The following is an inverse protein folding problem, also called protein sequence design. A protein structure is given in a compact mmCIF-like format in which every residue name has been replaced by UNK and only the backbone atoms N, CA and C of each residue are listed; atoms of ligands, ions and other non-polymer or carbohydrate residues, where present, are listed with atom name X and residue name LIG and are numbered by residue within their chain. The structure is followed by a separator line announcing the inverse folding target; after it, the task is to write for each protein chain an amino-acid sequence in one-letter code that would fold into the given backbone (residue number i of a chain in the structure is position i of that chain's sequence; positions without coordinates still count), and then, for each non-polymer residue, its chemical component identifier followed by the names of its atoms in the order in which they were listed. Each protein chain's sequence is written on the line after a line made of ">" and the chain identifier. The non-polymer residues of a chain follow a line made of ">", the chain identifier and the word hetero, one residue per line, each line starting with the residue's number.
data_IF_525700241613
#
_entry.id   IF_525700241613
#
_cell.length_a   1.000
_cell.length_b   1.000
_cell.length_c   1.000
_cell.angle_alpha   90.00
_cell.angle_beta   90.00
_cell.angle_gamma   90.00
#
_symmetry.space_group_name_H-M   'P 1'
#
loop_
_entity.id
_entity.type
_entity.pdbx_description
1 polymer ?
#
# COMPACT_ATOMS: atom_id res chain seq x y z
N UNK A 1 25.47 -21.27 1.37
CA UNK A 1 24.15 -20.10 1.20
C UNK A 1 23.23 -20.06 1.61
N UNK A 2 22.42 -19.45 1.97
CA UNK A 2 20.86 -19.68 2.52
C UNK A 2 19.69 -20.45 1.29
N UNK A 3 19.14 -20.92 2.06
CA UNK A 3 17.65 -22.03 0.79
C UNK A 3 17.12 -20.61 0.16
N UNK A 4 17.07 -21.55 -0.92
CA UNK A 4 16.29 -19.95 -1.89
C UNK A 4 14.86 -19.47 -1.67
N UNK A 5 14.24 -20.29 -0.93
CA UNK A 5 12.58 -19.93 -0.70
C UNK A 5 12.90 -19.27 0.52
N UNK A 6 13.94 -19.16 1.43
CA UNK A 6 14.40 -18.18 2.48
C UNK A 6 14.67 -19.62 3.71
N UNK A 7 14.91 -19.31 5.29
CA UNK A 7 15.41 -20.06 6.44
C UNK A 7 14.06 -20.99 6.92
N UNK A 8 13.95 -22.15 7.07
CA UNK A 8 12.79 -22.60 6.90
C UNK A 8 12.49 -22.23 8.60
N UNK A 9 13.28 -22.05 9.81
CA UNK A 9 12.78 -21.33 10.98
C UNK A 9 11.98 -20.03 10.48
N UNK A 10 12.50 -19.49 9.69
CA UNK A 10 11.50 -17.93 9.38
C UNK A 10 10.49 -17.86 9.01
N UNK A 11 10.01 -19.24 8.28
CA UNK A 11 9.04 -19.26 7.54
C UNK A 11 7.92 -20.13 8.51
N UNK A 12 8.34 -20.79 9.43
CA UNK A 12 7.77 -21.00 10.85
C UNK A 12 7.09 -19.93 11.29
N UNK A 13 7.99 -19.09 12.12
CA UNK A 13 7.49 -17.86 12.20
C UNK A 13 6.69 -16.85 11.96
N UNK A 14 7.00 -16.66 10.31
CA UNK A 14 5.94 -15.75 9.46
C UNK A 14 4.43 -16.60 9.69
N UNK A 15 4.06 -17.97 9.66
CA UNK A 15 2.93 -18.43 9.75
C UNK A 15 2.44 -18.78 11.34
N UNK A 16 3.44 -18.65 12.23
CA UNK A 16 2.83 -18.54 13.73
C UNK A 16 2.48 -17.07 13.77
N UNK A 17 3.04 -16.15 13.41
CA UNK A 17 2.69 -14.96 13.27
C UNK A 17 1.26 -14.27 12.51
N UNK A 18 1.19 -14.91 11.04
CA UNK A 18 0.09 -14.60 10.30
C UNK A 18 -1.21 -15.54 11.46
N UNK A 19 -1.29 -16.11 11.83
CA UNK A 19 -1.97 -17.31 12.56
C UNK A 19 -2.53 -16.64 13.91
N UNK A 20 -1.34 -15.82 14.52
CA UNK A 20 -1.52 -15.28 16.08
C UNK A 20 -1.96 -14.18 15.58
N UNK A 21 -1.83 -13.20 14.39
CA UNK A 21 -2.52 -11.55 14.21
C UNK A 21 -3.32 -11.70 13.34
N UNK A 22 -3.55 -12.43 12.55
CA UNK A 22 -4.18 -12.34 11.28
C UNK A 22 -5.29 -13.31 10.96
N UNK A 23 -5.00 -14.34 11.72
CA UNK A 23 -6.21 -16.02 11.46
C UNK A 23 -5.74 -16.39 10.45
N UNK A 24 -4.84 -16.50 10.22
CA UNK A 24 -4.13 -17.53 8.21
C UNK A 24 -3.35 -18.09 8.83
N UNK A 25 -3.77 -19.76 8.11
CA UNK A 25 -2.02 -20.21 8.01
C UNK A 25 -2.20 -20.90 6.93
N UNK A 26 -0.47 -20.57 6.93
CA UNK A 26 0.49 -21.06 5.35
C UNK A 26 1.13 -22.25 6.60
N UNK A 27 1.53 -23.29 4.89
CA UNK A 27 2.92 -23.97 5.00
C UNK A 27 4.11 -23.60 4.65
N UNK A 28 5.46 -24.34 5.03
CA UNK A 28 6.35 -24.07 4.44
C UNK A 28 6.33 -23.82 2.77
N UNK A 29 5.74 -24.54 2.16
CA UNK A 29 5.43 -24.33 1.02
C UNK A 29 4.81 -23.68 0.10
N UNK A 30 3.91 -23.12 0.85
CA UNK A 30 3.25 -21.74 0.74
C UNK A 30 3.73 -20.47 1.18
N UNK A 31 5.00 -20.51 1.89
CA UNK A 31 5.72 -19.14 2.44
C UNK A 31 6.93 -19.15 1.18
N UNK A 32 7.17 -17.97 0.92
CA UNK A 32 8.87 -17.75 0.38
C UNK A 32 9.25 -15.93 0.96
N UNK A 33 10.04 -16.38 1.52
CA UNK A 33 11.07 -15.20 1.81
C UNK A 33 11.44 -14.36 0.88
N UNK A 34 10.89 -13.01 0.73
CA UNK A 34 11.94 -12.21 -0.54
C UNK A 34 12.85 -10.90 0.10
N UNK A 35 13.34 -10.33 -1.01
CA UNK A 35 13.92 -8.95 -0.37
C UNK A 35 13.26 -7.68 -0.72
N UNK A 36 12.25 -7.77 0.33
CA UNK A 36 10.94 -7.00 0.46
C UNK A 36 9.92 -7.06 -0.40
N UNK A 37 8.49 -6.26 0.22
CA UNK A 37 7.65 -6.62 -0.83
C UNK A 37 7.51 -6.50 -2.21
N UNK A 38 8.43 -5.33 -2.42
CA UNK A 38 8.48 -5.15 -3.71
C UNK A 38 9.18 -6.59 -4.77
N UNK A 39 9.43 -6.99 -4.49
CA UNK A 39 10.23 -8.20 -5.15
C UNK A 39 9.16 -9.22 -4.95
N UNK A 40 8.39 -9.47 -3.99
CA UNK A 40 7.36 -10.41 -4.09
C UNK A 40 6.42 -10.24 -5.33
N UNK A 41 5.98 -8.75 -5.50
CA UNK A 41 4.94 -7.90 -5.82
C UNK A 41 5.72 -8.45 -7.99
N UNK A 42 6.52 -7.69 -7.69
CA UNK A 42 7.38 -7.95 -9.29
C UNK A 42 7.51 -9.95 -9.46
N UNK A 43 7.91 -10.88 -8.38
CA UNK A 43 7.84 -12.15 -8.90
C UNK A 43 6.41 -12.91 -9.21
N UNK A 44 5.30 -12.27 -8.35
CA UNK A 44 3.81 -12.60 -8.50
C UNK A 44 3.30 -12.36 -10.37
N UNK A 45 3.76 -11.19 -10.64
CA UNK A 45 3.09 -10.84 -11.82
C UNK A 45 3.46 -11.13 -12.88
N UNK A 46 5.32 -11.90 -12.74
CA UNK A 46 6.29 -12.09 -13.77
C UNK A 46 5.57 -13.80 -13.79
N UNK A 47 5.05 -14.26 -12.69
CA UNK A 47 4.75 -15.79 -12.68
C UNK A 47 3.19 -15.47 -13.55
N UNK A 48 2.52 -15.28 -13.43
CA UNK A 48 1.41 -15.29 -13.68
C UNK A 48 0.82 -14.62 -14.60
N UNK A 49 1.01 -13.15 -15.10
CA UNK A 49 0.76 -12.84 -16.68
C UNK A 49 1.64 -12.52 -17.82
N UNK A 50 0.70 -13.00 -18.94
CA UNK A 50 1.64 -12.51 -20.28
C UNK A 50 0.99 -11.66 -20.83
N UNK A 51 1.88 -11.45 -22.43
CA UNK A 51 1.21 -10.61 -22.93
C UNK A 51 0.30 -10.03 -23.06
N UNK A 52 -0.53 -9.16 -23.22
CA UNK A 52 -1.89 -9.05 -23.29
C UNK A 52 -3.00 -9.26 -22.40
N UNK A 53 -2.26 -10.09 -21.26
CA UNK A 53 -3.22 -10.19 -19.93
C UNK A 53 -3.39 -8.50 -19.60
N UNK A 54 -4.92 -8.56 -19.30
CA UNK A 54 -4.87 -7.20 -18.30
C UNK A 54 -4.80 -7.45 -16.63
N UNK A 55 -3.80 -6.32 -16.13
CA UNK A 55 -3.83 -6.64 -14.42
C UNK A 55 -4.80 -5.22 -14.00
N UNK A 56 -5.28 -5.35 -13.63
CA UNK A 56 -6.99 -4.32 -12.69
C UNK A 56 -6.05 -4.23 -11.53
N UNK A 57 -5.47 -2.50 -11.56
CA UNK A 57 -4.78 -1.84 -10.86
C UNK A 57 -6.04 -0.61 -10.01
N UNK A 58 -6.81 -0.98 -8.58
CA UNK A 58 -7.07 0.21 -8.17
C UNK A 58 -6.05 1.45 -8.10
N UNK A 59 -7.00 2.73 -7.94
CA UNK A 59 -5.57 4.01 -8.05
C UNK A 59 -6.63 5.35 -7.60
N UNK A 60 -5.83 5.79 -6.93
CA UNK A 60 -4.68 6.21 -7.18
C UNK A 60 -4.16 4.79 -5.65
N UNK A 61 -2.68 4.44 -5.96
CA UNK A 61 -1.65 3.37 -5.32
C UNK A 61 -0.27 3.44 -5.39
N UNK A 62 0.17 2.39 -4.81
CA UNK A 62 1.42 2.83 -4.76
C UNK A 62 2.11 2.52 -6.20
N UNK A 63 3.29 3.18 -6.51
CA UNK A 63 3.98 3.45 -8.15
C UNK A 63 4.39 2.89 -9.02
N UNK A 64 4.87 1.57 -8.16
CA UNK A 64 5.57 0.64 -8.38
C UNK A 64 5.02 -0.75 -9.08
N UNK A 65 3.06 -0.89 -9.07
CA UNK A 65 2.13 -1.62 -9.54
C UNK A 65 2.11 -2.10 -11.66
N UNK A 66 2.10 -0.62 -11.92
CA UNK A 66 1.93 0.02 -13.05
C UNK A 66 3.01 -0.52 -13.83
N UNK A 67 4.35 -0.06 -13.63
CA UNK A 67 5.18 -0.24 -14.20
C UNK A 67 5.86 -1.70 -14.15
N UNK A 68 5.68 -2.27 -13.05
CA UNK A 68 5.77 -3.67 -13.38
C UNK A 68 4.93 -4.52 -14.13
N UNK A 69 3.63 -4.42 -13.82
CA UNK A 69 2.62 -4.97 -14.61
C UNK A 69 3.21 -4.80 -16.47
N UNK A 70 3.24 -3.65 -16.93
CA UNK A 70 3.44 -3.27 -18.31
C UNK A 70 5.25 -3.49 -18.59
N UNK A 71 5.71 -3.94 -17.73
CA UNK A 71 7.38 -4.35 -18.19
C UNK A 71 7.13 -6.38 -18.09
N UNK A 72 6.24 -6.95 -18.31
CA UNK A 72 5.55 -8.39 -18.64
C UNK A 72 4.91 -7.82 -20.16
N UNK A 73 4.56 -7.16 -20.38
CA UNK A 73 3.91 -7.14 -21.78
C UNK A 73 2.47 -6.68 -21.96
N UNK A 74 1.80 -6.95 -20.31
CA UNK A 74 0.60 -6.39 -19.94
C UNK A 74 0.01 -5.29 -20.09
N UNK A 75 -1.81 -5.47 -19.86
CA UNK A 75 -2.20 -3.95 -20.03
C UNK A 75 -3.31 -3.90 -19.11
N UNK A 76 -2.59 -2.76 -18.35
CA UNK A 76 -2.77 -2.46 -17.22
C UNK A 76 -4.68 -1.19 -17.58
N UNK A 77 -5.33 -1.89 -16.33
CA UNK A 77 -6.43 -1.66 -16.39
C UNK A 77 -6.79 -0.53 -15.39
N UNK A 78 -6.87 0.46 -15.13
CA UNK A 78 -6.88 1.86 -14.02
C UNK A 78 -8.13 1.54 -13.39
N UNK A 79 -8.64 0.93 -11.81
CA UNK A 79 -9.71 1.45 -11.17
C UNK A 79 -10.32 2.27 -10.63
N UNK A 80 -11.18 3.50 -10.68
CA UNK A 80 -10.54 4.64 -9.75
C UNK A 80 -11.44 3.96 -8.25
N UNK A 81 -10.54 4.61 -7.44
CA UNK A 81 -11.39 4.95 -6.07
C UNK A 81 -11.37 6.25 -5.60
N UNK A 82 -11.90 6.82 -5.00
CA UNK A 82 -12.36 7.98 -4.86
C UNK A 82 -12.76 8.29 -3.36
N UNK A 83 -12.62 9.53 -3.31
CA UNK A 83 -12.63 10.70 -1.69
C UNK A 83 -13.50 10.43 -0.78
N UNK A 84 -15.10 10.05 -1.66
CA UNK A 84 -16.58 9.86 -1.30
C UNK A 84 -16.70 8.28 -0.45
N UNK A 85 -15.68 7.64 -1.38
CA UNK A 85 -16.11 6.19 -0.99
C UNK A 85 -14.48 6.05 0.05
N UNK A 86 -14.21 6.63 0.74
CA UNK A 86 -12.90 6.48 1.79
C UNK A 86 -11.71 5.90 0.88
N UNK A 87 -11.24 5.92 -0.21
CA UNK A 87 -10.85 5.26 -1.04
C UNK A 87 -10.96 4.14 -1.61
N UNK A 88 -12.28 3.40 -1.24
CA UNK A 88 -12.03 1.83 -0.92
C UNK A 88 -12.39 1.33 -2.61
N UNK A 89 -12.01 0.33 -3.30
CA UNK A 89 -12.43 -0.30 -4.36
C UNK A 89 -13.89 -1.01 -4.09
N UNK A 90 -15.21 -0.04 -4.67
CA UNK A 90 -16.61 -0.80 -4.46
C UNK A 90 -16.81 -1.90 -5.97
N UNK A 91 -17.49 -2.76 -5.42
CA UNK A 91 -18.23 -3.85 -6.29
C UNK A 91 -18.28 -3.47 -7.40
N UNK A 92 -19.19 -2.40 -7.73
CA UNK A 92 -19.31 -1.79 -9.08
C UNK A 92 -18.10 -1.47 -9.99
N UNK A 93 -17.01 -0.18 -9.08
CA UNK A 93 -15.81 -0.34 -10.56
C UNK A 93 -14.96 -1.40 -10.39
N UNK A 94 -15.29 -2.24 -9.78
CA UNK A 94 -14.04 -4.00 -9.87
C UNK A 94 -15.48 -4.41 -11.74
N UNK A 95 -16.71 -4.36 -10.88
CA UNK A 95 -17.61 -5.13 -12.21
C UNK A 95 -17.08 -4.79 -12.99
N UNK A 96 -17.19 -3.35 -14.00
CA UNK A 96 -17.16 -2.54 -14.69
C UNK A 96 -15.98 -2.71 -15.22
N UNK A 97 -14.94 -2.81 -14.50
CA UNK A 97 -13.12 -2.97 -15.26
C UNK A 97 -12.88 -4.64 -15.52
N UNK A 98 -13.81 -5.69 -15.28
CA UNK A 98 -13.93 -6.83 -15.59
C UNK A 98 -13.91 -6.80 -17.13
N UNK A 99 -12.89 -7.80 -17.85
CA UNK A 99 -12.82 -8.55 -19.33
C UNK A 99 -12.61 -9.48 -19.08
N UNK A 100 -13.10 -10.49 -20.17
CA UNK A 100 -12.13 -11.80 -20.37
C UNK A 100 -10.78 -12.07 -20.67
N UNK A 101 -9.91 -10.94 -20.48
CA UNK A 101 -8.59 -10.77 -20.50
C UNK A 101 -8.14 -10.45 -18.93
N UNK A 102 -9.02 -9.97 -18.29
CA UNK A 102 -8.46 -9.71 -16.70
C UNK A 102 -7.92 -10.91 -16.04
N UNK A 103 -7.05 -11.38 -15.95
CA UNK A 103 -5.59 -12.05 -15.07
C UNK A 103 -5.75 -11.64 -13.39
N UNK A 104 -5.23 -10.50 -13.20
CA UNK A 104 -4.67 -10.04 -12.07
C UNK A 104 -5.22 -9.01 -11.12
N UNK A 105 -6.15 -9.01 -10.50
CA UNK A 105 -6.21 -8.40 -9.56
C UNK A 105 -5.07 -7.53 -8.58
N UNK A 106 -4.64 -6.57 -8.12
CA UNK A 106 -3.46 -5.87 -7.46
C UNK A 106 -4.75 -5.11 -6.75
N UNK A 107 -4.46 -5.41 -4.58
CA UNK A 107 -5.18 -5.26 -4.44
C UNK A 107 -4.66 -4.88 -2.70
N UNK A 108 -4.49 -3.37 -2.43
CA UNK A 108 -3.32 -3.10 -2.02
C UNK A 108 -3.84 -1.90 -0.97
N UNK A 109 -4.11 -3.52 -0.16
CA UNK A 109 -4.93 -2.24 1.29
C UNK A 109 -4.11 -2.99 3.01
N UNK A 110 -4.12 -2.32 3.48
CA UNK A 110 -4.18 -0.44 4.04
C UNK A 110 -3.46 0.23 2.59
N UNK A 111 -3.95 1.37 1.80
CA UNK A 111 -3.25 2.03 0.94
C UNK A 111 -2.18 2.92 1.14
N UNK A 112 -1.19 2.86 0.44
CA UNK A 112 -0.53 4.17 0.00
C UNK A 112 -0.64 4.45 -1.62
N UNK A 113 -1.53 5.78 -1.78
CA UNK A 113 -1.12 6.82 -0.48
C UNK A 113 -2.37 7.18 0.01
N UNK A 114 -3.74 6.61 0.11
CA UNK A 114 -4.46 7.07 0.58
C UNK A 114 -4.67 6.97 2.46
N UNK A 115 -4.12 5.98 2.52
CA UNK A 115 -4.40 5.30 4.35
C UNK A 115 -6.10 4.78 3.94
N UNK A 116 -6.42 4.53 3.03
CA UNK A 116 -7.79 3.49 2.84
C UNK A 116 -7.57 2.47 3.46
N UNK A 117 -8.40 1.90 3.81
CA UNK A 117 -8.48 0.11 4.51
C UNK A 117 -10.17 -0.47 3.47
N UNK A 118 -10.07 -1.83 3.66
CA UNK A 118 -11.18 -2.61 3.61
C UNK A 118 -11.93 -3.02 4.55
N UNK A 119 -13.07 -3.30 5.01
CA UNK A 119 -13.75 -3.60 5.78
C UNK A 119 -14.48 -5.44 5.41
N UNK A 120 -14.43 -5.97 6.41
CA UNK A 120 -15.09 -7.15 6.27
C UNK A 120 -16.20 -7.35 5.14
N UNK A 121 -17.40 -6.57 4.92
CA UNK A 121 -18.41 -6.56 4.38
C UNK A 121 -17.73 -6.00 3.25
N UNK A 122 -17.15 -5.42 2.88
CA UNK A 122 -16.68 -4.98 1.51
C UNK A 122 -15.80 -6.28 0.80
N UNK A 123 -14.77 -6.56 1.64
CA UNK A 123 -14.10 -7.72 1.15
C UNK A 123 -15.02 -8.93 0.76
N UNK A 124 -16.12 -9.22 1.71
CA UNK A 124 -16.93 -9.74 1.17
C UNK A 124 -17.89 -9.64 -0.43
N UNK A 125 -17.92 -8.75 -0.22
CA UNK A 125 -18.29 -8.50 -1.57
C UNK A 125 -17.65 -8.30 -3.09
N UNK A 126 -16.50 -7.98 -2.35
CA UNK A 126 -15.29 -8.50 -3.96
C UNK A 126 -15.10 -9.68 -3.97
N UNK A 127 -15.21 -10.28 -2.80
CA UNK A 127 -14.65 -12.07 -3.30
C UNK A 127 -16.18 -12.33 -4.32
N UNK A 128 -17.35 -11.86 -3.70
CA UNK A 128 -18.61 -12.30 -4.63
C UNK A 128 -18.80 -12.34 -5.88
N UNK A 129 -17.81 -10.64 -6.39
CA UNK A 129 -17.36 -10.57 -7.84
C UNK A 129 -16.39 -11.47 -8.34
N UNK A 130 -15.47 -11.91 -7.55
CA UNK A 130 -13.78 -12.90 -8.01
C UNK A 130 -14.59 -14.53 -8.17
N UNK A 131 -15.28 -14.16 -7.11
CA UNK A 131 -15.67 -16.05 -7.38
C UNK A 131 -16.02 -16.98 -8.90
N UNK A 132 -17.03 -15.74 -9.16
CA UNK A 132 -17.65 -15.73 -10.57
C UNK A 132 -16.43 -15.72 -11.55
N UNK A 133 -15.03 -15.54 -11.51
CA UNK A 133 -13.80 -15.49 -12.59
C UNK A 133 -12.97 -16.65 -12.29
N UNK A 134 -11.60 -16.14 -13.07
CA UNK A 134 -10.13 -16.76 -12.95
C UNK A 134 -9.27 -15.88 -12.59
N UNK A 135 -10.08 -14.61 -12.29
CA UNK A 135 -9.09 -13.45 -11.62
C UNK A 135 -7.81 -14.05 -10.40
N UNK A 136 -6.45 -13.96 -10.17
CA UNK A 136 -5.98 -14.28 -9.33
C UNK A 136 -5.58 -12.67 -8.40
N UNK A 137 -5.79 -12.87 -7.17
CA UNK A 137 -5.22 -11.57 -5.88
C UNK A 137 -4.02 -11.36 -5.96
N UNK A 138 -3.28 -10.51 -6.21
CA UNK A 138 -2.03 -10.07 -5.80
C UNK A 138 -2.58 -9.12 -3.87
N UNK A 139 -2.52 -9.57 -3.20
CA UNK A 139 -2.57 -8.43 -1.68
C UNK A 139 -2.03 -8.37 -0.96
N UNK A 140 -1.35 -6.37 -1.35
CA UNK A 140 -0.41 -6.34 -0.82
C UNK A 140 -0.67 -5.42 0.73
N UNK A 141 -0.68 -6.34 1.47
CA UNK A 141 -0.49 -5.99 3.12
C UNK A 141 0.52 -5.60 3.73
N UNK A 142 1.66 -5.03 3.43
CA UNK A 142 2.58 -4.50 3.53
C UNK A 142 2.23 -3.67 5.24
N UNK A 143 0.96 -2.24 5.19
CA UNK A 143 0.63 -1.74 6.29
C UNK A 143 -0.41 -2.44 6.87
N UNK A 144 -0.26 -3.79 6.87
CA UNK A 144 -1.82 -4.68 8.14
C UNK A 144 -1.55 -4.24 9.27
N UNK A 145 -0.25 -4.19 10.26
CA UNK A 145 -0.07 -3.87 11.73
C UNK A 145 -0.57 -2.19 11.74
N UNK A 146 -0.48 -1.14 10.73
CA UNK A 146 -0.89 -0.11 11.08
C UNK A 146 -2.06 0.19 10.67
N UNK A 147 -3.04 0.17 11.37
CA UNK A 147 -4.59 0.29 11.25
C UNK A 147 -4.89 0.89 12.41
N UNK A 148 -5.63 1.50 12.37
CA UNK A 148 -6.03 2.90 13.55
C UNK A 148 -7.71 2.53 13.97
N UNK A 149 -8.07 3.41 15.24
CA UNK A 149 -9.38 3.69 15.43
C UNK A 149 -9.76 2.37 16.03
N UNK A 150 -8.51 1.39 16.62
CA UNK A 150 -9.72 0.02 17.42
C UNK A 150 -10.03 -0.76 16.24
N UNK A 151 -9.40 -0.22 14.85
CA UNK A 151 -10.23 -1.27 13.68
C UNK A 151 -8.89 -2.44 13.75
N UNK A 152 -8.93 -3.69 12.75
CA UNK A 152 -7.97 -4.52 12.75
C UNK A 152 -7.78 -4.82 11.30
N UNK A 153 -6.81 -5.09 10.73
CA UNK A 153 -6.84 -5.40 9.40
C UNK A 153 -7.44 -7.21 8.95
N UNK A 154 -8.09 -6.78 8.15
CA UNK A 154 -9.19 -8.00 7.63
C UNK A 154 -8.30 -8.38 5.88
N UNK A 155 -7.28 -9.00 5.98
CA UNK A 155 -6.75 -10.25 4.46
C UNK A 155 -8.08 -10.84 3.64
N UNK A 156 -8.07 -9.95 2.35
CA UNK A 156 -8.68 -11.07 1.71
C UNK A 156 -8.61 -12.43 1.44
N UNK A 157 -7.48 -12.88 2.02
CA UNK A 157 -7.22 -14.21 1.88
C UNK A 157 -8.33 -15.41 2.97
N UNK A 158 -8.62 -14.14 3.87
CA UNK A 158 -9.45 -15.04 5.05
C UNK A 158 -10.94 -15.10 4.58
N UNK A 159 -10.96 -14.29 3.36
CA UNK A 159 -12.57 -14.77 2.97
C UNK A 159 -12.86 -16.02 2.14
N UNK A 160 -13.88 -16.89 2.54
CA UNK A 160 -14.56 -18.12 1.82
C UNK A 160 -14.22 -18.10 -0.28
N UNK A 161 -13.17 -18.78 -0.45
CA UNK A 161 -12.97 -18.77 -1.51
C UNK A 161 -11.82 -17.94 -2.46
N UNK A 162 -11.12 -16.64 -1.61
CA UNK A 162 -10.51 -16.17 -1.95
C UNK A 162 -8.47 -16.60 -1.78
N UNK A 163 -8.78 -18.00 -0.52
CA UNK A 163 -7.27 -18.19 -0.14
C UNK A 163 -6.47 -19.05 -1.18
N UNK A 164 -7.45 -19.84 -2.27
CA UNK A 164 -6.75 -20.24 -3.32
C UNK A 164 -6.77 -19.73 -4.59
N UNK A 165 -6.65 -18.25 -4.63
CA UNK A 165 -6.45 -17.49 -5.88
C UNK A 165 -5.84 -16.18 -5.28
N UNK A 166 -5.89 -16.23 -3.90
CA UNK A 166 -4.48 -15.10 -3.37
C UNK A 166 -3.19 -15.33 -2.79
N UNK A 167 -2.33 -14.53 -3.36
CA UNK A 167 -0.82 -14.33 -2.78
C UNK A 167 -0.58 -13.10 -2.36
N UNK A 168 -0.83 -13.42 -0.96
CA UNK A 168 -0.31 -12.41 -0.05
C UNK A 168 0.68 -12.08 0.43
N UNK A 169 0.72 -10.37 -0.40
CA UNK A 169 2.48 -9.85 0.20
C UNK A 169 2.41 -8.92 1.63
N UNK A 170 3.52 -9.24 2.36
CA UNK A 170 4.10 -8.92 3.92
C UNK A 170 5.31 -8.36 3.55
N UNK A 171 5.79 -7.95 4.68
CA UNK A 171 7.23 -7.50 5.23
C UNK A 171 7.76 -7.26 6.10
N UNK A 172 8.65 -6.92 6.78
CA UNK A 172 9.52 -6.19 8.07
C UNK A 172 9.75 -5.02 7.77
N UNK A 173 9.30 -4.19 6.70
CA UNK A 173 10.31 -2.82 6.08
C UNK A 173 9.23 -1.88 7.20
N UNK A 174 7.59 -2.49 7.34
CA UNK A 174 6.86 -1.10 8.14
C UNK A 174 6.58 -1.18 9.44
N UNK A 175 5.91 -3.03 9.42
CA UNK A 175 5.62 -3.49 10.43
C UNK A 175 6.23 -3.23 11.99
N UNK A 176 7.94 -3.66 11.37
CA UNK A 176 9.09 -3.51 12.39
C UNK A 176 9.88 -2.16 11.80
N UNK A 177 9.93 -1.13 10.94
CA UNK A 177 10.56 0.00 10.90
C UNK A 177 11.82 -0.35 10.43
N UNK A 178 12.14 -1.90 9.47
CA UNK A 178 13.16 -2.32 8.92
C UNK A 178 13.54 -2.08 7.31
N UNK A 179 13.04 -1.22 7.27
CA UNK A 179 13.17 -0.61 5.43
C UNK A 179 14.07 -0.73 5.18
N UNK A 180 15.51 -0.59 5.66
CA UNK A 180 16.74 -0.62 4.75
C UNK A 180 17.54 -2.51 5.20
N UNK A 181 16.80 -2.98 5.92
CA UNK A 181 16.93 -4.39 5.39
C UNK A 181 16.39 -5.84 4.71
N UNK A 182 15.95 -4.73 3.79
CA UNK A 182 15.82 -5.41 2.76
C UNK A 182 14.94 -6.65 2.60
N UNK A 183 13.82 -6.59 3.78
CA UNK A 183 13.09 -8.49 3.61
C UNK A 183 11.68 -8.23 3.72
N UNK A 184 11.09 -8.89 2.89
CA UNK A 184 9.47 -9.06 2.89
C UNK A 184 9.85 -10.92 2.59
N UNK A 185 8.03 -11.03 2.61
CA UNK A 185 7.66 -12.76 2.41
C UNK A 185 6.12 -12.63 1.24
N UNK A 186 6.13 -13.48 1.08
CA UNK A 186 4.96 -13.93 -0.04
C UNK A 186 4.32 -15.53 0.67
N UNK A 187 2.86 -15.56 1.08
CA UNK A 187 2.93 -16.56 1.23
C UNK A 187 1.22 -16.42 0.25
N UNK A 188 0.55 -18.06 0.06
CA UNK A 188 -0.37 -18.60 -0.96
C UNK A 188 -0.02 -19.33 -1.92
N UNK A 189 -1.28 -20.21 -2.74
CA UNK A 189 -1.31 -21.35 -2.55
C UNK A 189 0.04 -21.74 -3.25
N UNK A 190 0.77 -23.04 -2.83
CA UNK A 190 2.15 -23.89 -2.70
C UNK A 190 2.19 -23.59 -4.30
N UNK A 191 1.52 -24.14 -5.49
CA UNK A 191 1.75 -24.03 -6.68
C UNK A 191 2.33 -22.68 -7.31
N UNK A 192 1.63 -21.53 -6.94
CA UNK A 192 2.29 -20.11 -7.18
C UNK A 192 3.16 -20.19 -6.83
N UNK A 193 3.76 -20.29 -5.33
CA UNK A 193 4.68 -20.08 -4.79
C UNK A 193 5.98 -20.61 -5.30
N UNK A 194 5.66 -21.73 -5.78
CA UNK A 194 7.00 -22.57 -6.84
C UNK A 194 7.14 -22.05 -7.84
N UNK A 195 5.91 -21.67 -8.93
CA UNK A 195 6.72 -20.75 -9.41
C UNK A 195 7.23 -19.30 -9.40
N UNK A 196 6.91 -18.64 -8.53
CA UNK A 196 7.80 -17.28 -7.73
C UNK A 196 8.89 -17.61 -7.49
N UNK A 197 9.13 -18.31 -6.83
CA UNK A 197 10.38 -19.04 -6.53
C UNK A 197 11.60 -19.41 -7.70
N UNK A 198 10.98 -19.99 -8.75
CA UNK A 198 11.84 -20.47 -9.93
C UNK A 198 12.68 -19.18 -9.94
N UNK A 199 11.93 -18.17 -10.26
CA UNK A 199 12.12 -16.31 -10.96
C UNK A 199 13.01 -16.07 -9.71
N UNK A 200 13.04 -15.67 -8.88
CA UNK A 200 13.26 -15.38 -7.51
C UNK A 200 14.96 -16.55 -7.54
N UNK A 201 15.15 -17.56 -7.23
CA UNK A 201 16.16 -18.21 -7.36
C UNK A 201 17.57 -17.70 -8.79
N UNK A 202 16.64 -17.58 -10.11
CA UNK A 202 17.66 -16.74 -10.73
C UNK A 202 17.90 -15.68 -10.96
N UNK A 203 17.06 -14.53 -10.42
CA UNK A 203 16.94 -13.22 -10.35
C UNK A 203 17.98 -12.89 -9.08
N UNK A 204 18.02 -13.49 -8.20
CA UNK A 204 18.43 -13.27 -6.47
C UNK A 204 19.16 -14.07 -5.80
N UNK A 205 18.66 -15.10 -5.94
CA UNK A 205 19.46 -16.29 -5.47
C UNK A 205 18.30 -17.14 -3.89
N UNK A 206 18.46 -15.65 -3.08
CA UNK A 206 18.37 -15.86 -1.35
C UNK A 206 18.22 -14.27 -1.04
N UNK A 207 17.34 -14.31 0.23
CA UNK A 207 17.31 -12.93 1.06
C UNK A 207 18.24 -13.24 1.62
N UNK A 208 18.82 -11.49 2.18
CA UNK A 208 20.30 -11.36 3.16
C UNK A 208 20.01 -12.21 4.30
N UNK A 209 20.89 -13.34 4.96
CA UNK A 209 21.09 -14.11 5.58
C UNK A 209 20.95 -13.37 7.33
N UNK A 210 22.10 -12.47 7.43
CA UNK A 210 21.48 -11.17 8.87
C UNK A 210 20.13 -11.04 8.86
N UNK A 211 19.30 -9.96 7.33
CA UNK A 211 18.39 -9.55 7.86
C UNK A 211 16.82 -10.96 8.02
N UNK A 212 17.25 -12.22 8.12
CA UNK A 212 16.57 -12.77 7.84
C UNK A 212 16.54 -13.47 9.15
N UNK A 213 17.82 -13.63 9.90
CA UNK A 213 17.88 -13.73 11.69
C UNK A 213 17.25 -12.76 12.11
N UNK A 214 17.41 -11.85 11.91
CA UNK A 214 16.69 -10.55 12.53
C UNK A 214 15.20 -10.51 12.42
N UNK A 215 14.68 -11.12 11.08
CA UNK A 215 13.30 -10.98 11.48
C UNK A 215 13.38 -12.40 12.20
N UNK A 216 13.67 -13.14 12.10
CA UNK A 216 12.88 -14.47 13.28
C UNK A 216 13.02 -13.71 14.77
N UNK A 217 13.86 -12.77 15.29
CA UNK A 217 14.07 -12.40 16.68
C UNK A 217 12.71 -11.02 16.38
N UNK A 218 12.52 -10.16 15.45
CA UNK A 218 10.84 -9.69 15.83
C UNK A 218 10.10 -10.23 15.86
N UNK A 219 9.95 -11.37 14.61
CA UNK A 219 8.57 -12.14 14.76
C UNK A 219 8.16 -12.48 16.23
N UNK A 220 9.23 -12.87 17.09
CA UNK A 220 9.09 -13.73 18.32
C UNK A 220 8.77 -13.03 19.26
N UNK A 221 9.18 -11.40 19.25
CA UNK A 221 9.44 -10.70 20.52
C UNK A 221 9.39 -8.87 20.46
N UNK A 222 8.71 -8.70 19.65
CA UNK A 222 8.66 -6.74 18.95
C UNK A 222 7.05 -6.68 18.56
N UNK A 223 6.23 -7.43 19.18
CA UNK A 223 4.58 -7.04 19.18
C UNK A 223 4.61 -6.00 20.19
N UNK A 224 4.90 -5.57 21.29
CA UNK A 224 4.95 -4.50 22.15
C UNK A 224 5.38 -3.03 21.52
N UNK A 225 6.49 -2.71 20.63
CA UNK A 225 7.11 -1.96 19.88
C UNK A 225 6.06 -2.04 18.49
N UNK A 226 5.45 -2.71 18.07
CA UNK A 226 4.41 -2.42 17.05
C UNK A 226 3.33 -1.72 17.40
N UNK A 227 2.90 -2.31 18.62
CA UNK A 227 1.30 -1.59 19.39
C UNK A 227 1.66 -0.11 19.66
N UNK A 228 2.99 0.10 20.47
CA UNK A 228 3.77 1.24 20.35
C UNK A 228 3.82 2.69 19.63
N UNK A 229 4.12 2.04 18.13
CA UNK A 229 4.69 2.84 17.06
C UNK A 229 3.05 3.05 16.43
N UNK A 230 2.34 2.33 15.86
CA UNK A 230 0.78 2.21 15.67
C UNK A 230 0.08 3.15 16.11
N UNK A 231 0.17 3.59 17.82
CA UNK A 231 -0.42 4.45 18.83
C UNK A 231 -0.29 5.64 18.12
N UNK A 232 1.35 6.01 18.40
CA UNK A 232 2.16 6.96 17.53
C UNK A 232 1.59 7.67 16.63
N UNK A 233 1.79 6.66 15.44
CA UNK A 233 0.92 7.20 14.10
C UNK A 233 -0.52 7.41 14.17
N UNK A 234 -0.95 6.72 14.71
CA UNK A 234 -2.69 6.98 14.97
C UNK A 234 -2.61 9.02 15.64
N UNK A 235 -2.09 8.97 16.39
CA UNK A 235 -1.87 10.47 17.12
C UNK A 235 -1.13 10.91 16.05
N UNK A 236 -0.38 11.06 15.67
CA UNK A 236 0.00 11.77 14.35
C UNK A 236 -0.54 12.13 13.14
N UNK A 237 -1.39 11.10 12.67
CA UNK A 237 -2.46 10.97 11.78
C UNK A 237 -3.40 12.24 11.99
N UNK A 238 -3.94 12.11 12.77
CA UNK A 238 -5.24 12.67 13.90
C UNK A 238 -4.50 14.03 14.02
N UNK A 239 -3.50 14.35 14.43
CA UNK A 239 -3.42 15.93 14.47
C UNK A 239 -2.83 16.39 12.98
N UNK A 240 -2.34 15.66 11.87
CA UNK A 240 -2.44 16.12 10.95
C UNK A 240 -3.80 16.54 10.29
N UNK A 241 -4.43 15.31 10.45
CA UNK A 241 -5.88 15.86 9.67
C UNK A 241 -6.68 16.88 9.93
N UNK A 242 -6.41 17.38 11.42
CA UNK A 242 -7.36 18.03 12.10
C UNK A 242 -6.27 19.77 11.33
N UNK A 243 -4.96 19.67 11.36
CA UNK A 243 -4.43 21.10 10.99
C UNK A 243 -4.79 21.16 9.06
N UNK A 244 -4.71 19.80 8.36
CA UNK A 244 -4.78 20.53 7.22
C UNK A 244 -6.51 20.97 7.08
N UNK A 245 -7.55 19.97 7.89
CA UNK A 245 -8.84 20.71 7.83
C UNK A 245 -9.10 22.53 8.12
N UNK A 246 -8.11 22.74 9.32
CA UNK A 246 -8.73 23.91 9.53
C UNK A 246 -7.49 24.90 8.62
N UNK A 247 -6.37 24.63 8.00
CA UNK A 247 -6.04 25.16 6.76
C UNK A 247 -6.62 25.08 5.73
N UNK A 248 -7.88 24.47 5.70
CA UNK A 248 -8.83 24.90 3.79
C UNK A 248 -8.63 23.68 2.79
N UNK A 249 -7.48 22.77 3.60
CA UNK A 249 -7.20 21.08 2.56
C UNK A 249 -7.70 20.28 3.31
N UNK A 250 -8.99 19.55 2.25
CA UNK A 250 -9.43 18.63 2.69
C UNK A 250 -9.17 17.51 3.07
N UNK A 251 -9.01 16.74 3.53
CA UNK A 251 -8.23 15.39 4.07
C UNK A 251 -9.27 14.25 4.87
N UNK A 252 -9.56 13.33 3.90
CA UNK A 252 -10.07 12.08 4.42
C UNK A 252 -8.97 11.38 5.97
N UNK A 253 -9.33 11.03 6.78
CA UNK A 253 -9.10 10.45 8.19
C UNK A 253 -8.85 9.13 7.49
N UNK A 254 -6.99 8.83 7.61
CA UNK A 254 -6.90 7.31 7.18
C UNK A 254 -6.92 6.58 8.60
N UNK A 255 -7.10 5.43 7.71
CA UNK A 255 -7.65 4.13 8.55
C UNK A 255 -6.38 3.33 8.36
N UNK A 256 -5.45 3.43 7.83
CA UNK A 256 -3.83 3.07 7.54
C UNK A 256 -3.09 3.38 7.33
N UNK A 257 -1.52 2.59 7.30
CA UNK A 257 -0.69 3.35 6.68
C UNK A 257 -0.60 4.11 7.50
N UNK A 258 0.85 5.03 7.35
CA UNK A 258 1.30 6.63 7.41
C UNK A 258 1.51 7.74 6.32
N UNK A 259 0.09 7.30 5.92
CA UNK A 259 -0.04 8.79 5.06
C UNK A 259 -1.66 9.35 4.96
N UNK A 260 -1.45 10.48 4.70
CA UNK A 260 -2.62 11.68 4.83
C UNK A 260 -2.54 12.47 3.38
N UNK A 261 -3.45 12.13 2.19
CA UNK A 261 -4.02 12.30 1.12
C UNK A 261 -5.01 13.55 1.22
N UNK A 262 -4.47 14.93 1.51
CA UNK A 262 -5.31 15.77 0.99
C UNK A 262 -5.71 16.49 -0.37
N UNK A 263 -6.87 16.68 -0.81
CA UNK A 263 -7.46 17.46 -1.83
C UNK A 263 -6.75 19.21 -1.83
N UNK A 264 -5.83 19.34 -3.00
CA UNK A 264 -5.45 20.59 -2.96
C UNK A 264 -6.57 21.52 -3.91
N UNK A 265 -7.45 20.76 -4.46
CA UNK A 265 -8.91 21.54 -5.50
C UNK A 265 -9.07 23.11 -4.85
N UNK A 266 -8.83 23.32 -4.08
CA UNK A 266 -8.73 24.82 -3.81
C UNK A 266 -8.11 25.95 -4.47
N UNK A 267 -7.02 25.46 -4.48
CA UNK A 267 -5.88 26.35 -4.47
C UNK A 267 -5.73 26.70 -6.42
N UNK A 268 -6.37 25.64 -7.26
CA UNK A 268 -6.57 25.60 -8.93
C UNK A 268 -5.44 25.48 -9.86
N UNK A 269 -4.32 24.74 -8.69
CA UNK A 269 -3.18 24.45 -9.21
C UNK A 269 -2.88 22.45 -9.66
N UNK A 270 -2.17 22.32 -10.20
CA UNK A 270 -2.21 20.65 -10.60
C UNK A 270 -1.10 20.49 -9.67
N UNK A 271 -1.67 18.70 -9.38
CA UNK A 271 -0.36 18.56 -7.78
C UNK A 271 0.71 18.53 -7.73
N UNK A 272 1.62 18.42 -9.28
CA UNK A 272 2.92 18.86 -9.62
C UNK A 272 3.22 20.68 -9.70
N UNK A 273 2.20 21.14 -10.04
CA UNK A 273 2.91 22.83 -9.67
C UNK A 273 2.65 23.24 -7.96
N UNK A 274 1.99 22.43 -7.72
CA UNK A 274 1.20 22.79 -6.29
C UNK A 274 3.11 22.18 -5.33
N UNK A 275 3.41 21.17 -5.38
CA UNK A 275 4.47 20.42 -4.82
C UNK A 275 5.43 21.08 -5.32
N UNK A 276 5.96 21.52 -6.54
CA UNK A 276 7.11 22.07 -7.14
C UNK A 276 6.91 24.10 -6.27
N UNK A 277 6.12 24.27 -6.64
CA UNK A 277 5.80 25.94 -5.61
C UNK A 277 5.73 25.63 -4.31
N UNK A 278 5.87 24.70 -3.38
CA UNK A 278 5.55 24.77 -1.97
C UNK A 278 6.82 24.28 -1.23
N UNK A 279 7.70 22.99 -2.54
CA UNK A 279 9.36 22.93 -2.16
C UNK A 279 9.95 24.39 -2.10
N UNK A 280 10.04 25.28 -3.73
CA UNK A 280 11.16 26.30 -3.57
C UNK A 280 10.66 27.64 -2.70
N UNK A 281 9.28 27.67 -2.33
CA UNK A 281 9.19 28.71 -1.29
C UNK A 281 9.14 28.76 -0.07
N UNK A 282 9.26 27.57 0.68
CA UNK A 282 8.72 26.87 1.88
C UNK A 282 9.29 25.77 2.55
N UNK A 283 10.09 25.49 1.06
CA UNK A 283 11.12 24.45 1.88
C UNK A 283 10.17 22.98 2.31
N UNK A 284 9.34 22.86 2.04
CA UNK A 284 8.38 21.77 2.48
C UNK A 284 8.55 20.64 1.04
N UNK A 285 9.00 19.18 1.27
CA UNK A 285 8.65 18.32 0.18
C UNK A 285 7.59 17.29 0.56
N UNK A 286 6.43 17.24 -0.46
CA UNK A 286 5.32 16.42 -0.76
C UNK A 286 5.47 15.78 -1.88
N UNK A 287 4.79 14.59 -1.92
CA UNK A 287 4.58 13.95 -3.31
C UNK A 287 3.18 14.46 -3.96
N UNK A 288 3.03 14.56 -5.23
CA UNK A 288 2.06 15.34 -6.07
C UNK A 288 1.37 13.49 -6.07
N UNK A 289 -0.06 13.81 -6.26
CA UNK A 289 -0.96 12.89 -6.09
C UNK A 289 -1.14 12.00 -7.67
N UNK A 290 -0.62 13.01 -8.65
CA UNK A 290 -0.40 12.59 -10.52
C UNK A 290 1.02 10.81 -10.32
N UNK A 291 1.53 11.39 -9.49
CA UNK A 291 2.51 10.34 -9.31
C UNK A 291 1.89 8.84 -9.00
N UNK A 292 0.42 8.54 -8.40
CA UNK A 292 -0.40 8.11 -7.86
C UNK A 292 -0.66 7.29 -8.75
N UNK A 293 -1.08 7.39 -9.73
CA UNK A 293 -1.95 7.44 -11.16
C UNK A 293 -2.99 8.31 -11.16
N UNK A 294 -3.31 8.25 -12.58
CA UNK A 294 -4.48 9.52 -12.97
C UNK A 294 -5.67 10.23 -12.00
N UNK A 295 -6.00 9.28 -11.20
CA UNK A 295 -6.77 9.29 -10.53
C UNK A 295 -6.27 9.74 -8.96
N UNK A 296 -5.29 10.21 -8.94
CA UNK A 296 -4.72 10.66 -7.71
C UNK A 296 -5.05 12.42 -8.23
N UNK A 297 -4.54 13.35 -9.51
CA UNK A 297 -5.05 14.51 -9.83
C UNK A 297 -5.97 15.26 -8.64
N UNK A 298 -5.16 16.34 -8.32
CA UNK A 298 -5.98 17.41 -7.03
C UNK A 298 -5.79 16.96 -5.84
N UNK A 299 -4.95 16.09 -5.28
CA UNK A 299 -4.60 15.59 -4.34
C UNK A 299 -2.40 15.86 -4.24
N UNK A 300 -2.25 15.06 -3.08
CA UNK A 300 -0.88 15.41 -2.56
C UNK A 300 -0.86 14.20 -1.09
N UNK A 301 0.25 13.52 -1.28
CA UNK A 301 0.60 12.74 -0.27
C UNK A 301 1.84 13.39 0.35
N UNK A 302 1.52 13.58 2.18
CA UNK A 302 1.93 13.72 3.28
C UNK A 302 2.30 12.60 3.73
N UNK A 303 3.35 12.14 3.81
CA UNK A 303 4.17 11.32 5.39
C UNK A 303 4.25 11.60 6.79
N UNK A 304 3.40 10.92 7.62
CA UNK A 304 3.29 11.26 9.15
C UNK A 304 4.14 10.27 9.67
N UNK A 305 5.69 10.10 9.06
CA UNK A 305 6.48 8.98 9.65
C UNK A 305 7.05 10.10 10.28
N UNK A 306 7.47 11.54 10.27
CA UNK A 306 8.09 12.39 11.06
C UNK A 306 7.26 12.89 12.87
N UNK A 307 8.34 13.43 13.63
CA UNK A 307 8.30 13.34 14.65
C UNK A 307 6.97 14.90 14.85
N UNK A 308 6.24 14.93 15.73
CA UNK A 308 5.05 15.90 15.77
C UNK A 308 5.58 16.57 15.84
N UNK A 309 6.78 17.30 15.99
CA UNK A 309 7.10 18.94 15.95
C UNK A 309 8.00 19.16 14.77
N UNK A 310 8.12 18.36 13.67
CA UNK A 310 8.30 18.17 11.97
C UNK A 310 7.17 18.74 11.66
N UNK A 311 5.98 17.94 12.03
CA UNK A 311 4.56 18.24 11.40
C UNK A 311 4.61 19.54 11.45
N UNK A 312 4.22 19.72 12.66
CA UNK A 312 4.00 21.25 13.32
C UNK A 312 4.36 22.41 12.01
N UNK A 313 5.42 21.98 12.20
CA UNK A 313 6.55 23.02 11.35
C UNK A 313 6.47 22.60 9.76
N UNK A 314 5.89 21.75 9.41
CA UNK A 314 5.67 21.67 7.89
C UNK A 314 4.04 21.79 7.61
N UNK A 315 2.80 22.21 9.01
CA UNK A 315 2.00 22.33 8.32
C UNK A 315 1.82 23.79 8.88
N UNK A 316 2.51 24.70 9.25
CA UNK A 316 2.79 26.06 9.23
C UNK A 316 3.33 26.94 8.27
N UNK A 317 4.17 25.72 7.31
CA UNK A 317 4.64 26.53 6.00
C UNK A 317 3.29 26.17 5.00
N UNK A 318 2.80 25.07 4.80
CA UNK A 318 1.73 25.04 4.22
C UNK A 318 0.71 26.17 4.37
N UNK A 319 0.35 26.28 5.61
CA UNK A 319 -0.51 27.57 6.03
C UNK A 319 -0.11 28.64 5.23
N UNK A 320 1.15 29.11 5.03
CA UNK A 320 1.87 30.05 4.82
C UNK A 320 1.87 30.18 3.13
N UNK A 321 1.83 29.54 2.65
CA UNK A 321 1.94 28.95 0.94
C UNK A 321 0.29 29.18 0.85
N UNK A 322 -0.31 28.64 1.67
CA UNK A 322 -1.97 28.70 1.31
C UNK A 322 -2.05 30.53 1.32
N UNK A 323 -1.83 30.98 1.89
CA UNK A 323 -2.47 32.34 2.15
C UNK A 323 -1.44 33.25 1.29
N UNK A 324 -0.51 33.21 0.82
CA UNK A 324 0.16 33.53 -0.18
C UNK A 324 -0.36 33.34 -1.66
N UNK A 325 -1.16 32.40 -1.69
CA UNK A 325 -2.18 31.52 -3.61
C UNK A 325 -3.01 32.51 -3.22
N UNK A 326 -3.51 32.63 -2.07
CA UNK A 326 -4.86 33.02 -1.83
C UNK A 326 -4.74 34.54 -2.58
N UNK A 327 -4.15 35.51 -1.53
CA UNK A 327 -3.43 36.91 -1.84
C UNK A 327 -3.40 36.87 -3.94
N UNK A 328 -2.16 36.17 -4.32
CA UNK A 328 -2.27 36.42 -5.64
C UNK A 328 -3.40 36.34 -6.58
N UNK A 329 -4.07 35.50 -5.92
CA UNK A 329 -5.52 34.86 -6.38
C UNK A 329 -6.18 36.23 -6.73
N UNK A 330 -6.61 36.85 -5.48
CA UNK A 330 -7.20 38.29 -5.56
C UNK A 330 -6.81 39.31 -5.96
N UNK A 331 -5.07 39.82 -6.22
CA UNK A 331 -4.54 40.40 -7.00
C UNK A 331 -4.70 40.28 -8.41
N UNK A 332 -4.96 39.39 -9.32
CA UNK A 332 -5.08 38.46 -10.30
C UNK A 332 -6.55 38.69 -10.75
N UNK A 333 -7.86 38.48 -10.17
CA UNK A 333 -8.72 38.94 -10.33
C UNK A 333 -9.70 40.28 -10.43
N UNK A 334 -8.60 41.08 -10.01
CA UNK A 334 -9.04 42.96 -9.97
C UNK A 334 -8.87 43.52 -11.19
N UNK A 335 -8.30 42.34 -12.24
CA UNK A 335 -7.49 42.93 -13.79
C UNK A 335 -8.90 43.05 -14.55
#
# INVERSE_FOLDING_TARGET
>A
YSPNAGFQELKQEIDRYLERRMGLSYTEEETMVTIGGSEAIDMMIRAVVNPGDEVLIPEPCYVSYDPIARLTGAKVVSIPTRFEDDFRLTPESLKAAITPRSKLLIFPYPNNPTGGIMEQGDLEAIAEILRETNILVLSDEIYAELTYGGKKHVSIASIEGMRERTIVVNGFSKTYAMTGWRLGYAVGPAPLIREMTKIHQFAIMCAPTTSQLAAVEALRCCDEEIEAMRDEYDMRGKYLVGELNRIGLECFQPQGAFYVFPSIRCTGLSSEEFCERLLREERVAVIPGSAFGDWGEGHIRISYCYSLQHLKVAVRKIEKFLSKLEREKNENGQG
#
